data_IF_337406593177
#
_entry.id   IF_337406593177
#
_cell.length_a   1.000
_cell.length_b   1.000
_cell.length_c   1.000
_cell.angle_alpha   90.00
_cell.angle_beta   90.00
_cell.angle_gamma   90.00
#
_symmetry.space_group_name_H-M   'P 1'
#
loop_
_entity.id
_entity.type
_entity.pdbx_description
1 polymer ?
#
# COMPACT_ATOMS: atom_id res chain seq x y z
N UNK A 1 39.35 22.08 17.10
CA UNK A 1 37.80 21.65 17.22
C UNK A 1 36.76 21.56 16.02
N UNK A 2 37.19 20.92 14.90
CA UNK A 2 36.80 20.88 13.62
C UNK A 2 35.64 19.18 13.55
N UNK A 3 34.16 19.12 14.36
CA UNK A 3 33.55 17.66 13.87
C UNK A 3 32.41 18.57 13.72
N UNK A 4 31.83 19.24 13.23
CA UNK A 4 30.09 19.05 13.51
C UNK A 4 29.49 19.80 11.85
N UNK A 5 30.21 19.30 11.07
CA UNK A 5 29.93 19.08 9.43
C UNK A 5 28.88 18.00 8.98
N UNK A 6 29.20 17.18 9.40
CA UNK A 6 28.83 15.65 8.90
C UNK A 6 28.31 14.47 9.61
N UNK A 7 27.50 15.63 10.35
CA UNK A 7 26.36 14.52 11.22
C UNK A 7 24.70 14.97 10.95
N UNK A 8 24.83 16.15 10.35
CA UNK A 8 23.28 16.58 9.49
C UNK A 8 23.04 15.55 7.87
N UNK A 9 24.38 14.92 7.32
CA UNK A 9 23.90 14.11 6.34
C UNK A 9 23.43 12.37 7.09
N UNK A 10 23.28 12.29 8.42
CA UNK A 10 22.92 10.96 8.58
C UNK A 10 21.32 10.91 9.35
N UNK A 11 20.47 11.84 9.03
CA UNK A 11 19.14 11.56 9.90
C UNK A 11 18.04 12.43 8.81
N UNK A 12 18.30 12.57 6.87
CA UNK A 12 17.30 12.24 6.42
C UNK A 12 16.24 10.82 6.38
N UNK A 13 15.91 10.48 7.02
CA UNK A 13 14.91 9.63 7.48
C UNK A 13 14.01 10.00 6.83
N UNK A 14 13.84 9.88 5.61
CA UNK A 14 12.79 10.14 4.80
C UNK A 14 11.65 9.10 5.09
N UNK A 15 10.56 10.28 6.26
CA UNK A 15 9.15 9.49 6.70
C UNK A 15 8.54 8.75 5.62
N UNK A 16 9.02 7.35 5.17
CA UNK A 16 8.49 7.49 3.80
C UNK A 16 6.57 6.56 4.25
N UNK A 17 5.71 7.53 3.92
CA UNK A 17 4.37 7.37 4.15
C UNK A 17 3.57 7.37 2.69
N UNK A 18 3.70 6.24 2.71
CA UNK A 18 2.40 5.40 1.43
C UNK A 18 0.95 6.96 1.28
N UNK A 19 1.47 7.58 0.13
CA UNK A 19 -0.24 8.36 0.16
C UNK A 19 -1.38 7.62 0.87
N UNK A 20 -1.94 8.23 2.09
CA UNK A 20 -3.21 7.73 2.28
C UNK A 20 -4.47 6.59 1.15
N UNK A 21 -4.36 6.88 0.34
CA UNK A 21 -5.39 6.70 -0.43
C UNK A 21 -5.10 5.24 -1.33
N UNK A 22 -3.83 5.10 -1.47
CA UNK A 22 -3.09 3.71 -1.80
C UNK A 22 -2.75 2.80 -0.66
N UNK A 23 -2.47 3.04 0.55
CA UNK A 23 -2.60 2.32 1.84
C UNK A 23 -4.00 1.72 2.01
N UNK A 24 -5.29 2.38 1.20
CA UNK A 24 -6.57 2.06 1.99
C UNK A 24 -6.95 1.18 0.97
N UNK A 25 -6.26 1.47 -0.47
CA UNK A 25 -6.65 0.59 -2.12
C UNK A 25 -5.73 -0.52 -1.18
N UNK A 26 -5.33 -0.75 -0.90
CA UNK A 26 -4.08 -1.69 -0.82
C UNK A 26 -4.98 -2.55 0.17
N UNK A 27 -4.92 -1.94 1.36
CA UNK A 27 -5.19 -2.73 2.72
C UNK A 27 -6.96 -2.89 2.32
N UNK A 28 -7.74 -2.35 1.44
CA UNK A 28 -9.23 -2.62 0.67
C UNK A 28 -9.10 -4.11 -0.37
N UNK A 29 -8.38 -4.21 -0.93
CA UNK A 29 -8.07 -5.05 -1.84
C UNK A 29 -7.64 -6.59 -1.29
N UNK A 30 -6.77 -6.37 -0.40
CA UNK A 30 -6.42 -7.20 0.64
C UNK A 30 -7.42 -8.29 1.34
N UNK A 31 -7.87 -6.93 2.86
CA UNK A 31 -8.14 -7.39 3.49
C UNK A 31 -10.21 -7.06 3.43
N UNK A 32 -10.51 -5.96 2.89
CA UNK A 32 -11.64 -5.87 2.70
C UNK A 32 -12.60 -6.66 1.99
N UNK A 33 -14.05 -6.92 2.00
CA UNK A 33 -14.98 -7.49 1.36
C UNK A 33 -14.83 -7.08 -0.25
N UNK A 34 -15.64 -8.31 -1.20
CA UNK A 34 -15.58 -7.63 -3.15
C UNK A 34 -16.10 -5.92 -3.18
N UNK A 35 -16.84 -6.22 -2.27
CA UNK A 35 -17.71 -4.54 -2.37
C UNK A 35 -16.93 -3.34 -1.73
N UNK A 36 -16.30 -3.72 -0.64
CA UNK A 36 -16.01 -2.32 -0.37
C UNK A 36 -14.44 -2.24 -1.10
N UNK A 37 -13.48 -2.98 -1.38
CA UNK A 37 -12.48 -2.96 -2.23
C UNK A 37 -13.22 -1.99 -4.14
N UNK A 38 -14.13 -2.74 -4.24
CA UNK A 38 -15.24 -1.94 -5.54
C UNK A 38 -15.48 -1.08 -5.45
N UNK A 39 -16.02 -0.20 -4.05
CA UNK A 39 -16.08 1.13 -3.85
C UNK A 39 -14.76 2.20 -3.48
N UNK A 40 -13.94 1.56 -3.38
CA UNK A 40 -12.29 2.56 -3.23
C UNK A 40 -12.26 2.30 -4.85
N UNK A 41 -12.25 1.60 -5.65
CA UNK A 41 -11.95 1.53 -7.20
C UNK A 41 -12.82 2.54 -7.66
N UNK A 42 -13.86 2.83 -7.79
CA UNK A 42 -15.12 3.41 -8.27
C UNK A 42 -15.07 4.64 -7.70
N UNK A 43 -14.34 5.21 -6.62
CA UNK A 43 -14.15 7.05 -6.26
C UNK A 43 -13.17 7.78 -7.60
N UNK A 44 -12.24 6.54 -8.28
CA UNK A 44 -11.35 7.17 -8.69
C UNK A 44 -11.24 6.73 -10.12
N UNK A 45 -12.25 5.75 -10.26
CA UNK A 45 -12.24 5.99 -11.91
C UNK A 45 -13.81 5.72 -11.97
N UNK A 46 -14.36 5.87 -13.27
CA UNK A 46 -15.84 5.46 -13.62
C UNK A 46 -15.68 4.16 -14.87
N UNK A 47 -14.35 3.84 -15.09
CA UNK A 47 -14.01 3.22 -16.52
C UNK A 47 -14.63 1.84 -16.30
N UNK A 48 -15.85 1.34 -16.65
CA UNK A 48 -15.67 -0.20 -16.61
C UNK A 48 -14.97 -1.60 -16.69
N UNK A 49 -14.04 -1.39 -17.98
CA UNK A 49 -13.33 -2.56 -17.72
C UNK A 49 -12.26 -2.28 -16.53
N UNK A 50 -11.75 -1.34 -16.10
CA UNK A 50 -11.05 -1.66 -14.52
C UNK A 50 -11.65 -1.90 -13.60
N UNK A 51 -13.03 -1.24 -13.77
CA UNK A 51 -14.03 -2.22 -12.53
C UNK A 51 -14.33 -3.37 -12.36
N UNK A 52 -14.22 -3.75 -13.64
CA UNK A 52 -14.82 -5.55 -13.56
C UNK A 52 -13.11 -6.59 -13.64
N UNK A 53 -11.76 -5.98 -14.14
CA UNK A 53 -10.96 -6.21 -13.70
C UNK A 53 -10.73 -6.49 -12.49
N UNK A 54 -10.58 -5.08 -11.44
CA UNK A 54 -10.45 -5.12 -10.26
C UNK A 54 -11.07 -6.34 -9.22
N UNK A 55 -12.74 -6.50 -9.46
CA UNK A 55 -13.87 -7.58 -9.29
C UNK A 55 -12.94 -8.99 -9.33
N UNK A 56 -12.44 -9.16 -10.63
CA UNK A 56 -11.92 -10.26 -11.21
C UNK A 56 -10.88 -11.08 -10.35
N UNK A 57 -9.80 -9.98 -9.77
CA UNK A 57 -8.54 -9.84 -9.04
C UNK A 57 -9.00 -10.30 -8.24
N UNK A 58 -9.95 -8.89 -6.99
CA UNK A 58 -10.28 -9.45 -6.03
C UNK A 58 -10.89 -10.91 -5.93
N UNK A 59 -11.65 -11.34 -6.14
CA UNK A 59 -12.39 -12.86 -6.38
C UNK A 59 -11.49 -13.81 -6.29
N UNK A 60 -10.20 -13.79 -7.23
CA UNK A 60 -9.11 -14.53 -7.15
C UNK A 60 -8.14 -14.24 -5.63
N UNK A 61 -7.52 -13.39 -5.44
CA UNK A 61 -7.02 -13.20 -4.35
C UNK A 61 -7.78 -13.99 -2.94
N UNK A 62 -9.07 -13.53 -2.74
CA UNK A 62 -10.03 -14.26 -1.97
C UNK A 62 -10.14 -15.44 -1.79
N UNK A 63 -9.94 -15.79 -2.89
CA UNK A 63 -10.09 -17.63 -3.52
C UNK A 63 -8.68 -18.48 -2.80
N UNK A 64 -7.48 -17.48 -2.95
CA UNK A 64 -6.43 -18.11 -3.29
C UNK A 64 -5.64 -18.18 -1.82
N UNK A 65 -5.99 -16.81 -1.51
CA UNK A 65 -4.82 -15.82 -0.01
C UNK A 65 -5.35 -16.83 1.29
N UNK A 66 -5.11 -17.47 2.10
CA UNK A 66 -5.17 -17.76 3.53
C UNK A 66 -5.36 -16.43 4.48
N UNK A 67 -5.96 -16.63 5.27
CA UNK A 67 -6.01 -15.23 6.33
C UNK A 67 -4.61 -15.18 6.73
N UNK A 68 -3.69 -16.62 7.24
CA UNK A 68 -2.12 -16.01 7.11
C UNK A 68 -1.38 -15.05 6.29
N UNK A 69 -1.48 -15.77 4.99
CA UNK A 69 -0.93 -14.62 4.02
C UNK A 69 -1.17 -13.48 3.47
N UNK A 70 -2.78 -13.18 4.07
CA UNK A 70 -3.65 -11.89 4.38
C UNK A 70 -2.52 -10.82 4.89
N UNK A 71 -2.81 -11.63 6.13
CA UNK A 71 -1.61 -10.71 7.42
C UNK A 71 -0.17 -10.43 7.05
N UNK A 72 0.48 -11.39 6.66
CA UNK A 72 1.60 -10.98 6.01
C UNK A 72 1.90 -10.62 4.95
N UNK A 73 0.79 -10.24 4.28
CA UNK A 73 0.90 -9.28 2.97
C UNK A 73 0.47 -7.58 3.34
N UNK A 74 -0.56 -7.74 4.06
CA UNK A 74 -0.92 -6.37 4.75
C UNK A 74 0.02 -5.08 5.38
N UNK A 75 1.24 -6.19 5.64
CA UNK A 75 2.11 -5.32 6.69
C UNK A 75 2.84 -4.25 6.18
N UNK A 76 2.37 -3.07 5.53
CA UNK A 76 2.37 -1.73 5.43
C UNK A 76 3.86 -1.16 6.28
N UNK A 77 4.05 -1.90 7.15
CA UNK A 77 4.96 -0.92 8.32
C UNK A 77 6.17 -1.79 7.51
N UNK A 78 6.60 -2.66 7.19
CA UNK A 78 8.10 -2.99 6.27
C UNK A 78 8.17 -2.27 5.18
N UNK A 79 7.35 -1.54 4.42
CA UNK A 79 7.46 -0.70 3.32
C UNK A 79 7.44 0.53 3.73
N UNK A 80 6.68 1.57 4.76
CA UNK A 80 7.05 2.56 5.27
C UNK A 80 8.17 2.80 5.70
N UNK A 81 8.39 2.01 6.57
CA UNK A 81 10.03 1.66 7.32
C UNK A 81 11.26 1.63 6.41
N UNK A 82 11.17 1.31 5.31
CA UNK A 82 12.15 0.97 4.02
C UNK A 82 12.90 2.17 3.71
N UNK A 83 14.09 2.60 3.69
CA UNK A 83 14.63 3.85 3.40
C UNK A 83 14.74 3.41 1.44
N UNK A 84 14.09 2.85 0.29
CA UNK A 84 13.24 2.65 -0.65
C UNK A 84 11.89 3.34 -1.02
N UNK A 85 11.56 3.33 0.18
CA UNK A 85 9.94 3.81 0.27
C UNK A 85 9.93 5.85 -0.41
N UNK A 86 11.27 6.33 -0.24
CA UNK A 86 11.18 7.73 -0.01
C UNK A 86 11.50 8.24 -1.67
N UNK A 87 12.27 7.69 -2.38
CA UNK A 87 13.02 7.70 -2.87
C UNK A 87 12.10 7.91 -4.84
N UNK A 88 11.28 9.21 -4.97
CA UNK A 88 10.76 9.80 -6.48
C UNK A 88 10.82 10.82 -6.47
#
# INVERSE_FOLDING_TARGET
MLLSGIAMLLQFQVDCEICPAVADDVFAYIRGTPEQYLDVVRKHTGNQEVIENARKLKACIDSKLTTEDKDAAVSLKKINSSIYCGDV
#
